data_IF_904884166201
#
_entry.id   IF_904884166201
#
_cell.length_a   1.000
_cell.length_b   1.000
_cell.length_c   1.000
_cell.angle_alpha   90.00
_cell.angle_beta   90.00
_cell.angle_gamma   90.00
#
_symmetry.space_group_name_H-M   'P 1'
#
loop_
_entity.id
_entity.type
_entity.pdbx_description
1 polymer ?
#
# COMPACT_ATOMS: atom_id res chain seq x y z
N UNK A 1 5.25 -4.65 5.21
CA UNK A 1 3.63 -4.05 5.03
C UNK A 1 2.80 -3.98 6.61
N UNK A 2 3.59 -4.56 7.36
CA UNK A 2 2.50 -4.65 8.66
C UNK A 2 2.22 -3.20 9.90
N UNK A 3 3.55 -2.88 9.53
CA UNK A 3 3.72 -1.52 10.58
C UNK A 3 2.88 -0.24 9.95
N UNK A 4 2.52 -0.05 8.10
CA UNK A 4 1.89 0.42 7.18
C UNK A 4 0.47 0.46 7.34
N UNK A 5 -0.02 -1.04 7.45
CA UNK A 5 -1.12 -1.44 8.10
C UNK A 5 -1.59 -0.53 8.91
N UNK A 6 -0.95 -1.20 9.94
CA UNK A 6 -1.46 -0.87 11.27
C UNK A 6 -1.37 1.33 11.66
N UNK A 7 -0.68 1.67 10.60
CA UNK A 7 -0.57 3.38 10.59
C UNK A 7 -2.22 3.42 10.04
N UNK A 8 -2.32 2.95 9.07
CA UNK A 8 -3.71 3.33 7.97
C UNK A 8 -5.12 2.95 9.20
N UNK A 9 -4.67 1.93 10.15
CA UNK A 9 -6.00 1.23 10.69
C UNK A 9 -6.27 2.53 12.04
N UNK A 10 -5.19 3.13 12.77
CA UNK A 10 -5.10 4.23 13.64
C UNK A 10 -5.41 5.53 12.63
N UNK A 11 -5.04 5.73 12.02
CA UNK A 11 -5.51 7.25 11.27
C UNK A 11 -6.90 7.43 10.22
N UNK A 12 -7.17 6.24 9.99
CA UNK A 12 -8.28 6.35 9.07
C UNK A 12 -9.72 5.57 9.67
N UNK A 13 -10.35 5.64 10.34
CA UNK A 13 -11.49 4.78 11.01
C UNK A 13 -12.23 4.11 9.87
N UNK A 14 -13.07 4.75 8.95
CA UNK A 14 -13.62 4.09 7.73
C UNK A 14 -12.87 3.27 7.15
N UNK A 15 -11.60 2.87 7.19
CA UNK A 15 -10.39 1.95 6.22
C UNK A 15 -10.71 0.53 6.97
N UNK A 16 -11.01 0.59 7.81
CA UNK A 16 -10.93 -0.96 8.44
C UNK A 16 -11.61 -2.02 7.27
N UNK A 17 -12.54 -1.71 6.46
CA UNK A 17 -13.19 -2.08 5.40
C UNK A 17 -12.47 -2.15 4.04
N UNK A 18 -11.59 -0.89 3.66
CA UNK A 18 -11.09 -0.82 3.11
C UNK A 18 -9.24 -1.70 3.26
N UNK A 19 -8.79 -1.78 4.37
CA UNK A 19 -8.14 -2.72 4.03
C UNK A 19 -8.36 -3.84 4.07
N UNK A 20 -9.11 -4.57 4.49
CA UNK A 20 -9.49 -5.56 4.46
C UNK A 20 -10.11 -6.22 2.82
N UNK A 21 -10.32 -5.22 2.05
CA UNK A 21 -10.95 -5.30 0.60
C UNK A 21 -9.40 -5.00 -0.21
N UNK A 22 -8.64 -4.14 0.03
CA UNK A 22 -7.37 -3.78 -0.80
C UNK A 22 -6.50 -4.16 -0.47
N UNK A 23 -5.99 -3.23 0.59
CA UNK A 23 -4.57 -3.42 1.12
C UNK A 23 -3.75 -4.42 1.74
N UNK A 24 -4.80 -5.49 2.54
CA UNK A 24 -4.16 -7.15 3.06
C UNK A 24 -4.34 -7.63 1.79
N UNK A 25 -4.70 -7.76 0.82
CA UNK A 25 -4.54 -8.18 -0.69
C UNK A 25 -3.10 -7.52 -0.96
N UNK A 26 -2.40 -6.56 -0.67
CA UNK A 26 -1.04 -6.30 -1.41
C UNK A 26 -0.05 -7.43 -1.39
N UNK A 27 0.47 -7.60 -1.91
CA UNK A 27 1.78 -8.28 -2.40
C UNK A 27 3.24 -7.25 -2.43
N UNK A 28 4.04 -7.68 -1.16
CA UNK A 28 5.39 -7.14 -1.37
C UNK A 28 6.28 -7.75 -2.75
N UNK A 29 6.88 -7.09 -3.72
CA UNK A 29 7.32 -7.66 -4.99
C UNK A 29 8.53 -7.43 -4.66
N UNK A 30 9.23 -6.62 -4.30
CA UNK A 30 10.85 -6.40 -3.47
C UNK A 30 11.09 -5.23 -2.68
N UNK A 31 11.76 -5.27 -1.93
CA UNK A 31 12.35 -4.03 -0.72
C UNK A 31 13.68 -3.48 -0.86
N UNK A 32 13.77 -2.10 -1.78
CA UNK A 32 15.28 -1.67 -2.17
C UNK A 32 15.00 -0.87 -0.47
N UNK A 33 15.98 -1.33 0.12
CA UNK A 33 16.68 -0.58 1.71
C UNK A 33 17.89 0.02 1.52
N UNK A 34 18.17 0.74 0.13
CA UNK A 34 19.38 1.75 0.19
C UNK A 34 18.17 2.92 0.04
N UNK A 35 17.28 2.44 -0.94
CA UNK A 35 17.01 3.66 -1.31
C UNK A 35 15.18 3.59 -0.90
N UNK A 36 15.18 3.27 0.48
CA UNK A 36 14.17 3.28 0.98
C UNK A 36 12.66 2.91 0.07
N UNK A 37 12.99 2.10 -1.03
CA UNK A 37 11.50 2.07 -1.43
C UNK A 37 10.69 0.83 -1.69
N UNK A 38 9.63 0.55 -1.49
CA UNK A 38 8.99 -0.49 -1.12
C UNK A 38 8.09 -0.73 -2.66
N UNK A 39 8.16 -2.36 -3.25
CA UNK A 39 7.47 -2.51 -4.66
C UNK A 39 6.45 -3.16 -4.35
N UNK A 40 5.38 -2.99 -4.31
CA UNK A 40 3.86 -3.53 -4.17
C UNK A 40 2.92 -3.81 -5.39
N UNK A 41 2.31 -5.06 -5.20
CA UNK A 41 1.35 -4.99 -6.52
C UNK A 41 0.08 -6.15 -5.75
N UNK A 42 -0.87 -5.67 -6.48
CA UNK A 42 -2.56 -6.09 -6.04
C UNK A 42 -2.89 -7.36 -7.04
N UNK A 43 -3.31 -8.47 -6.59
CA UNK A 43 -4.10 -9.79 -7.00
C UNK A 43 -4.61 -9.44 -8.50
N UNK A 44 -4.77 -8.58 -8.88
CA UNK A 44 -5.53 -7.74 -10.12
C UNK A 44 -5.58 -6.82 -10.56
N UNK A 45 -5.01 -6.97 -12.13
CA UNK A 45 -5.16 -5.26 -12.43
C UNK A 45 -5.92 -4.72 -12.17
N UNK A 46 -7.44 -4.41 -12.08
CA UNK A 46 -8.49 -3.80 -11.67
C UNK A 46 -8.05 -3.29 -10.45
N UNK A 47 -7.95 -4.32 -8.99
CA UNK A 47 -7.36 -3.95 -7.88
C UNK A 47 -6.50 -2.86 -7.65
N UNK A 48 -5.24 -2.90 -8.66
CA UNK A 48 -3.78 -2.15 -8.67
C UNK A 48 -4.29 -0.81 -9.10
N UNK A 49 -5.14 -0.65 -10.05
CA UNK A 49 -5.89 0.76 -10.76
C UNK A 49 -6.88 1.01 -10.06
N UNK A 50 -7.53 0.61 -9.09
CA UNK A 50 -8.41 1.21 -8.37
C UNK A 50 -7.30 1.46 -7.09
N UNK A 51 -6.94 0.90 -6.31
CA UNK A 51 -5.90 1.22 -5.68
C UNK A 51 -5.02 2.44 -5.60
N UNK A 52 -4.64 2.65 -7.09
CA UNK A 52 -3.55 3.73 -7.44
C UNK A 52 -4.80 4.95 -7.82
N UNK A 53 -6.00 4.55 -7.78
CA UNK A 53 -6.98 6.02 -8.31
C UNK A 53 -7.22 6.46 -7.50
N UNK A 54 -7.86 5.59 -5.96
CA UNK A 54 -8.65 6.27 -4.93
C UNK A 54 -7.94 5.60 -3.64
N UNK A 55 -6.42 5.67 -3.28
CA UNK A 55 -6.26 5.17 -2.33
C UNK A 55 -4.88 5.58 -2.37
N UNK A 56 -4.01 6.53 -3.08
CA UNK A 56 -2.40 6.62 -3.33
C UNK A 56 -1.79 7.40 -2.51
N UNK A 57 -3.39 8.55 -2.30
CA UNK A 57 -2.31 9.48 -1.19
C UNK A 57 -2.36 8.88 0.22
N UNK A 58 -3.25 7.54 0.64
CA UNK A 58 -3.21 7.43 1.89
C UNK A 58 -2.27 6.44 2.36
N UNK A 59 -2.02 5.71 1.34
CA UNK A 59 -0.69 4.41 1.22
C UNK A 59 1.00 5.81 0.97
N UNK A 60 0.62 6.92 0.53
CA UNK A 60 2.29 7.49 0.12
C UNK A 60 2.71 8.22 1.93
N UNK A 61 1.36 8.52 2.40
CA UNK A 61 1.84 8.97 3.92
C UNK A 61 1.96 7.56 5.19
N UNK A 62 1.53 6.58 4.87
CA UNK A 62 1.35 5.37 5.53
C UNK A 62 2.85 4.84 5.62
N UNK A 63 3.42 4.97 4.19
CA UNK A 63 4.57 4.62 3.82
C UNK A 63 6.22 5.58 4.56
N UNK A 64 5.58 6.79 4.15
CA UNK A 64 6.28 7.91 4.33
C UNK A 64 6.06 7.90 5.92
N UNK A 65 5.42 8.07 7.07
CA UNK A 65 5.67 7.54 8.32
C UNK A 65 6.55 6.47 9.11
N UNK A 66 6.60 5.47 7.64
CA UNK A 66 7.90 4.36 8.69
C UNK A 66 8.84 4.52 7.49
N UNK A 67 9.16 5.70 7.00
CA UNK A 67 10.53 5.92 6.33
C UNK A 67 10.82 5.52 4.97
N UNK A 68 9.92 5.06 4.38
CA UNK A 68 9.95 4.26 2.77
C UNK A 68 8.85 5.18 2.21
N UNK A 69 8.80 5.22 0.83
CA UNK A 69 8.26 5.37 -0.40
C UNK A 69 7.97 3.93 -1.07
N UNK A 70 6.94 4.14 -1.58
CA UNK A 70 6.32 2.88 -2.43
C UNK A 70 6.15 3.23 -4.02
N UNK A 71 6.17 1.87 -4.96
CA UNK A 71 5.53 2.13 -5.87
C UNK A 71 4.41 0.71 -6.37
N UNK A 72 3.21 1.16 -6.99
CA UNK A 72 2.56 0.34 -7.28
C UNK A 72 3.02 -0.54 -8.95
N UNK A 73 3.66 -1.38 -8.64
CA UNK A 73 3.68 -2.23 -10.18
C UNK A 73 2.70 -3.03 -11.24
N UNK A 74 2.45 -2.76 -11.96
CA UNK A 74 1.66 -3.46 -12.73
C UNK A 74 1.40 -5.02 -12.38
N UNK A 75 0.13 -5.43 -12.51
CA UNK A 75 -0.03 -6.91 -12.54
C UNK A 75 0.27 -7.38 -13.54
N UNK A 76 1.21 -8.48 -13.89
CA UNK A 76 1.65 -9.16 -15.23
C UNK A 76 0.74 -10.69 -15.30
#
# INVERSE_FOLDING_TARGET
MFKVRKYILQHYEYEQVIDKIWFSKLEVVNEDNVNKKIFIKALTSFANSYIKSNFKLILERAFEAQGFSFELVQCK
#
